data_IF_691748015792
#
_entry.id   IF_691748015792
#
_cell.length_a   1.000
_cell.length_b   1.000
_cell.length_c   1.000
_cell.angle_alpha   90.00
_cell.angle_beta   90.00
_cell.angle_gamma   90.00
#
_symmetry.space_group_name_H-M   'P 1'
#
loop_
_entity.id
_entity.type
_entity.pdbx_description
1 polymer ?
#
# COMPACT_ATOMS: atom_id res chain seq x y z
N UNK A 1 -24.61 -0.74 -0.88
CA UNK A 1 -23.34 -1.01 0.02
C UNK A 1 -23.76 -2.30 0.85
N UNK A 2 -22.56 -3.45 0.39
CA UNK A 2 -23.21 -4.33 0.22
C UNK A 2 -22.11 -5.62 1.29
N UNK A 3 -22.11 -6.39 2.38
CA UNK A 3 -21.25 -7.53 2.71
C UNK A 3 -21.22 -8.47 2.82
N UNK A 4 -20.60 -9.52 2.05
CA UNK A 4 -20.32 -11.12 2.21
C UNK A 4 -19.50 -11.74 2.57
N UNK A 5 -19.63 -12.75 3.71
CA UNK A 5 -18.46 -13.67 4.13
C UNK A 5 -18.74 -14.84 4.00
N UNK A 6 -17.52 -15.18 3.23
CA UNK A 6 -17.50 -16.70 2.24
C UNK A 6 -16.38 -17.43 3.20
N UNK A 7 -16.75 -18.65 3.06
CA UNK A 7 -15.93 -20.29 3.54
C UNK A 7 -15.29 -20.88 2.14
N UNK A 8 -14.15 -20.70 1.69
CA UNK A 8 -13.38 -21.44 0.91
C UNK A 8 -12.88 -22.60 1.54
N UNK A 9 -12.28 -23.47 0.18
CA UNK A 9 -11.79 -24.47 0.87
C UNK A 9 -11.17 -24.75 -0.62
N UNK A 10 -9.71 -25.06 -0.28
CA UNK A 10 -9.03 -25.05 -1.67
C UNK A 10 -9.20 -24.47 -2.72
N UNK A 11 -9.36 -22.87 -2.46
CA UNK A 11 -9.81 -22.13 -2.81
C UNK A 11 -11.20 -21.97 -4.13
N UNK A 12 -11.59 -23.04 -3.61
CA UNK A 12 -13.14 -22.86 -4.05
C UNK A 12 -14.23 -22.63 -2.97
N UNK A 13 -15.40 -21.76 -3.43
CA UNK A 13 -16.41 -21.51 -2.19
C UNK A 13 -16.72 -22.62 -1.70
N UNK A 14 -17.23 -22.77 -0.57
CA UNK A 14 -17.63 -23.65 0.35
C UNK A 14 -18.79 -23.76 0.47
N UNK A 15 -19.02 -22.75 1.42
CA UNK A 15 -20.48 -21.71 1.72
C UNK A 15 -20.51 -20.24 1.91
N UNK A 16 -21.69 -19.62 2.31
CA UNK A 16 -22.17 -18.30 2.55
C UNK A 16 -21.71 -18.73 3.76
N UNK A 17 -21.16 -17.31 4.85
CA UNK A 17 -21.79 -17.19 6.04
C UNK A 17 -22.13 -16.41 6.75
N UNK A 18 -22.01 -15.14 5.67
CA UNK A 18 -22.77 -14.36 5.90
C UNK A 18 -23.58 -13.77 4.33
N UNK A 19 -24.54 -13.30 4.10
CA UNK A 19 -25.01 -11.86 2.98
C UNK A 19 -25.63 -11.17 3.25
N UNK A 20 -25.35 -9.72 3.80
CA UNK A 20 -25.97 -8.93 3.75
C UNK A 20 -26.00 -7.92 2.57
N UNK A 21 -27.06 -7.83 1.81
CA UNK A 21 -27.40 -7.62 1.01
C UNK A 21 -27.86 -5.67 0.92
N UNK A 22 -28.36 -5.21 1.95
CA UNK A 22 -28.30 -4.00 2.01
C UNK A 22 -27.54 -3.89 3.55
N UNK A 23 -25.91 -3.78 3.53
CA UNK A 23 -25.38 -3.47 5.10
C UNK A 23 -25.38 -2.07 5.33
N UNK A 24 -26.16 -2.00 6.82
CA UNK A 24 -25.91 -0.74 7.06
C UNK A 24 -24.91 -0.97 8.66
N UNK A 25 -23.56 0.28 8.82
CA UNK A 25 -23.02 0.19 10.18
C UNK A 25 -23.49 0.34 11.15
N UNK A 26 -24.83 1.69 10.72
CA UNK A 26 -26.05 1.65 12.16
C UNK A 26 -26.35 0.48 12.99
N UNK A 27 -26.77 -0.10 12.10
CA UNK A 27 -28.16 -1.30 12.53
C UNK A 27 -26.89 -2.89 12.08
N UNK A 28 -26.30 -3.36 12.51
CA UNK A 28 -25.83 -4.74 12.56
C UNK A 28 -26.49 -5.68 12.47
N UNK A 29 -26.56 -6.85 11.26
CA UNK A 29 -26.95 -7.72 11.77
C UNK A 29 -26.11 -9.18 11.96
N UNK A 30 -26.65 -9.93 13.06
CA UNK A 30 -25.72 -10.78 13.48
C UNK A 30 -26.81 -12.23 12.63
N UNK A 31 -25.67 -13.52 12.25
CA UNK A 31 -26.18 -13.81 11.22
C UNK A 31 -26.34 -15.05 11.80
N UNK A 32 -26.85 -15.68 12.17
CA UNK A 32 -26.90 -17.42 13.37
C UNK A 32 -26.70 -18.33 12.36
N UNK A 33 -25.38 -19.27 12.28
CA UNK A 33 -25.52 -20.36 11.47
C UNK A 33 -26.11 -21.60 12.13
N UNK A 34 -27.19 -22.64 12.02
CA UNK A 34 -27.41 -23.62 12.58
C UNK A 34 -27.75 -24.38 11.04
N UNK A 35 -26.63 -25.90 11.59
CA UNK A 35 -26.36 -26.24 12.30
C UNK A 35 -24.56 -25.18 12.26
N UNK A 36 -23.85 -24.95 13.00
CA UNK A 36 -22.89 -25.01 13.28
C UNK A 36 -22.25 -24.93 12.13
N UNK A 37 -21.00 -23.78 11.33
CA UNK A 37 -20.03 -24.69 10.20
C UNK A 37 -18.71 -24.91 10.82
N UNK A 38 -18.55 -25.90 10.95
CA UNK A 38 -16.71 -26.39 10.89
C UNK A 38 -15.88 -25.89 10.38
N UNK A 39 -14.83 -25.30 10.81
CA UNK A 39 -13.39 -24.59 10.08
C UNK A 39 -12.31 -25.91 10.20
N UNK A 40 -11.33 -25.74 9.41
CA UNK A 40 -10.57 -26.33 9.74
C UNK A 40 -9.50 -25.82 8.72
N UNK A 41 -7.97 -25.99 9.42
CA UNK A 41 -6.66 -25.68 8.79
C UNK A 41 -7.03 -25.63 7.64
N UNK A 42 -6.46 -24.55 6.75
CA UNK A 42 -6.52 -24.42 5.25
C UNK A 42 -7.41 -23.51 4.66
N UNK A 43 -8.63 -23.72 5.49
CA UNK A 43 -9.88 -23.04 4.82
C UNK A 43 -9.49 -21.32 5.09
N UNK A 44 -10.19 -20.79 4.01
CA UNK A 44 -10.21 -19.17 3.88
C UNK A 44 -11.11 -18.76 4.24
N UNK A 45 -11.56 -17.90 5.17
CA UNK A 45 -12.71 -16.37 4.94
C UNK A 45 -12.36 -15.63 4.82
N UNK A 46 -13.33 -14.95 4.16
CA UNK A 46 -13.34 -14.11 2.78
C UNK A 46 -14.19 -12.71 3.19
N UNK A 47 -13.93 -11.56 3.25
CA UNK A 47 -14.80 -10.83 3.40
C UNK A 47 -14.46 -9.94 2.52
N UNK A 48 -16.12 -10.09 1.57
CA UNK A 48 -16.18 -8.62 0.47
C UNK A 48 -17.01 -7.84 0.91
N UNK A 49 -16.75 -6.63 1.11
CA UNK A 49 -17.18 -5.43 1.33
C UNK A 49 -17.61 -4.45 -0.22
N UNK A 50 -18.67 -3.91 -0.88
CA UNK A 50 -19.23 -3.06 -1.41
C UNK A 50 -19.35 -1.68 -1.44
N UNK A 51 -18.50 -0.65 -0.85
CA UNK A 51 -18.70 0.68 -0.62
C UNK A 51 -19.08 1.79 -1.97
N UNK A 52 -20.11 3.06 -1.13
CA UNK A 52 -20.03 3.75 -2.21
C UNK A 52 -19.13 5.11 -1.60
N UNK A 53 -18.64 5.47 -3.02
CA UNK A 53 -17.67 6.22 -3.01
C UNK A 53 -18.04 7.48 -3.23
N UNK A 54 -17.53 8.86 -2.73
CA UNK A 54 -18.17 9.96 -2.31
C UNK A 54 -18.22 10.39 -4.08
N UNK A 55 -18.54 11.15 -4.57
CA UNK A 55 -18.51 11.95 -6.51
C UNK A 55 -17.62 12.44 -6.35
N UNK A 56 -16.89 13.29 -5.84
CA UNK A 56 -15.46 14.31 -5.17
C UNK A 56 -14.85 14.29 -4.42
N UNK A 57 -13.51 15.01 -4.43
CA UNK A 57 -13.04 14.76 -2.65
C UNK A 57 -11.46 13.77 -3.14
N UNK A 58 -10.82 13.67 -1.75
CA UNK A 58 -10.20 12.62 -1.91
C UNK A 58 -10.62 11.73 -1.37
N UNK A 59 -9.86 10.36 -1.99
CA UNK A 59 -10.12 8.85 -1.73
C UNK A 59 -10.42 8.88 -0.10
N UNK A 60 -11.39 7.98 0.11
CA UNK A 60 -11.58 7.35 1.50
C UNK A 60 -10.24 5.78 2.33
N UNK A 61 -9.60 6.22 2.97
CA UNK A 61 -9.17 5.26 3.02
C UNK A 61 -9.32 4.25 3.90
N UNK A 62 -8.25 3.14 4.70
CA UNK A 62 -8.48 2.38 5.42
C UNK A 62 -7.85 3.02 6.69
N UNK A 63 -8.70 2.92 8.05
CA UNK A 63 -8.20 3.36 9.21
C UNK A 63 -9.72 3.47 9.90
N UNK A 64 -9.05 3.83 11.59
CA UNK A 64 -10.34 3.73 12.82
C UNK A 64 -11.25 4.87 12.78
N UNK A 65 -10.74 5.82 12.23
CA UNK A 65 -11.51 7.09 12.30
C UNK A 65 -12.85 7.29 11.54
N UNK A 66 -13.65 8.00 11.95
CA UNK A 66 -15.54 8.47 11.34
C UNK A 66 -15.16 8.76 10.03
N UNK A 67 -13.87 9.46 9.40
CA UNK A 67 -13.71 9.21 7.93
C UNK A 67 -13.23 8.75 6.77
N UNK A 68 -12.87 7.20 7.61
CA UNK A 68 -12.03 6.23 7.21
C UNK A 68 -13.38 5.10 6.75
N UNK A 69 -12.80 3.90 5.85
CA UNK A 69 -13.62 2.86 5.86
C UNK A 69 -13.14 1.48 6.29
N UNK A 70 -14.10 0.47 6.29
CA UNK A 70 -13.28 -0.38 7.44
C UNK A 70 -13.94 -1.61 6.78
N UNK A 71 -13.10 -2.92 6.35
CA UNK A 71 -14.28 -4.10 5.93
C UNK A 71 -13.78 -5.12 7.00
N UNK A 72 -14.70 -5.31 7.76
CA UNK A 72 -14.60 -6.68 9.01
C UNK A 72 -15.59 -7.91 9.01
N UNK A 73 -15.59 -8.24 8.74
CA UNK A 73 -16.17 -10.05 9.06
C UNK A 73 -15.87 -10.34 10.77
N UNK A 74 -16.88 -10.07 11.49
CA UNK A 74 -16.63 -10.38 12.93
C UNK A 74 -17.56 -12.01 13.09
N UNK A 75 -16.80 -12.76 13.57
CA UNK A 75 -17.23 -14.21 13.91
C UNK A 75 -17.19 -14.85 15.47
N UNK A 76 -18.11 -15.66 15.45
CA UNK A 76 -18.54 -16.05 16.96
C UNK A 76 -17.96 -17.62 16.40
N UNK A 77 -17.48 -18.45 17.82
CA UNK A 77 -16.80 -19.54 17.41
C UNK A 77 -16.77 -20.35 18.16
N UNK A 78 -16.75 -21.40 18.93
CA UNK A 78 -16.30 -22.76 19.81
C UNK A 78 -15.76 -23.74 18.53
N UNK A 79 -15.09 -24.82 19.63
CA UNK A 79 -14.64 -24.06 21.53
C UNK A 79 -13.76 -23.24 21.01
N UNK A 80 -13.42 -22.65 22.48
CA UNK A 80 -12.28 -21.51 22.13
C UNK A 80 -10.96 -22.01 22.05
N UNK A 81 -10.26 -21.06 21.10
CA UNK A 81 -8.88 -21.68 20.41
C UNK A 81 -7.62 -20.62 21.11
N UNK A 82 -6.84 -20.67 21.42
CA UNK A 82 -5.38 -20.01 22.52
C UNK A 82 -4.79 -19.38 20.87
N UNK A 83 -5.78 -18.29 20.44
CA UNK A 83 -4.94 -17.16 19.46
C UNK A 83 -4.68 -16.15 20.60
N UNK A 84 -3.26 -16.07 20.08
CA UNK A 84 -2.59 -14.21 20.77
C UNK A 84 -3.36 -13.17 20.52
N UNK A 85 -4.30 -13.09 19.47
CA UNK A 85 -4.82 -12.09 19.26
C UNK A 85 -5.91 -12.49 18.27
N UNK A 86 -6.81 -11.90 18.64
CA UNK A 86 -8.40 -12.40 18.51
C UNK A 86 -9.15 -12.09 16.89
N UNK A 87 -7.82 -11.68 16.37
CA UNK A 87 -8.46 -10.93 15.10
C UNK A 87 -7.09 -11.54 13.98
N UNK A 88 -7.90 -11.72 12.42
CA UNK A 88 -7.19 -12.24 10.87
C UNK A 88 -7.70 -11.27 10.22
N UNK A 89 -6.84 -10.55 9.27
CA UNK A 89 -7.64 -9.52 8.85
C UNK A 89 -5.83 -9.45 7.36
N UNK A 90 -6.11 -8.90 6.10
CA UNK A 90 -5.53 -8.95 5.10
C UNK A 90 -5.38 -7.25 4.87
N UNK A 91 -4.05 -6.83 4.67
CA UNK A 91 -3.74 -5.40 4.31
C UNK A 91 -2.70 -5.85 2.87
N UNK A 92 -3.73 -5.42 1.36
CA UNK A 92 -3.32 -6.11 0.45
C UNK A 92 -2.91 -7.14 0.40
N UNK A 93 -1.35 -7.92 0.26
CA UNK A 93 -0.94 -9.29 0.08
C UNK A 93 -0.49 -9.87 1.88
N UNK A 94 -0.51 -8.63 2.60
CA UNK A 94 -0.31 -8.95 3.85
C UNK A 94 -1.42 -9.83 4.72
N UNK A 95 -1.06 -10.65 5.23
CA UNK A 95 -2.06 -11.48 6.49
C UNK A 95 -1.76 -11.31 7.98
N UNK A 96 -2.60 -10.21 8.78
CA UNK A 96 -2.26 -10.18 9.78
C UNK A 96 -1.86 -11.46 10.70
N UNK A 97 -2.19 -12.33 10.67
CA UNK A 97 -2.00 -13.49 11.23
C UNK A 97 -0.62 -14.42 10.91
N UNK A 98 -0.66 -14.25 9.64
CA UNK A 98 0.82 -14.52 9.51
C UNK A 98 1.61 -13.71 10.34
N UNK A 99 1.56 -12.44 10.15
CA UNK A 99 2.70 -11.81 11.28
C UNK A 99 2.26 -11.77 12.86
N UNK A 100 1.67 -12.26 13.47
CA UNK A 100 1.07 -12.42 14.72
C UNK A 100 1.16 -13.66 15.26
N UNK A 101 0.87 -14.77 14.60
CA UNK A 101 0.79 -15.95 15.19
C UNK A 101 2.60 -16.38 15.53
N UNK A 102 2.83 -17.05 16.43
CA UNK A 102 4.18 -17.05 17.13
C UNK A 102 4.88 -18.38 16.59
N UNK A 103 4.16 -19.32 15.61
CA UNK A 103 4.81 -20.19 14.87
C UNK A 103 5.25 -19.80 13.59
N UNK A 104 4.51 -18.28 13.20
CA UNK A 104 5.11 -17.84 11.93
C UNK A 104 6.23 -16.63 12.62
N UNK A 105 6.52 -15.96 13.33
CA UNK A 105 6.90 -14.79 13.76
C UNK A 105 8.44 -14.67 12.99
N UNK A 106 8.95 -15.93 12.30
CA UNK A 106 10.35 -15.99 12.05
C UNK A 106 10.51 -16.05 11.03
N UNK A 107 9.08 -16.66 9.84
CA UNK A 107 9.05 -16.47 8.70
C UNK A 107 9.36 -15.56 8.00
N UNK A 108 10.36 -15.54 6.94
CA UNK A 108 10.39 -14.04 6.06
C UNK A 108 9.20 -14.02 5.03
N UNK A 109 8.99 -12.57 5.10
CA UNK A 109 7.94 -12.17 4.37
C UNK A 109 8.28 -11.80 2.58
N UNK A 110 8.10 -12.32 1.70
CA UNK A 110 8.90 -11.90 0.57
C UNK A 110 10.69 -11.56 0.80
N UNK A 111 11.42 -12.52 1.49
CA UNK A 111 12.90 -12.57 1.54
C UNK A 111 12.83 -11.45 3.24
N UNK A 112 12.02 -10.57 3.53
CA UNK A 112 12.30 -9.29 4.18
C UNK A 112 11.85 -10.13 5.90
N UNK A 113 12.59 -10.77 6.57
CA UNK A 113 12.32 -10.75 8.15
C UNK A 113 12.08 -9.45 9.13
N UNK A 114 10.99 -8.93 8.70
CA UNK A 114 10.30 -7.24 8.75
C UNK A 114 10.51 -6.93 10.46
N UNK A 115 9.52 -8.53 11.24
CA UNK A 115 9.50 -8.39 12.68
C UNK A 115 10.76 -7.84 13.45
N UNK A 116 12.08 -8.62 13.15
CA UNK A 116 13.76 -8.29 13.65
C UNK A 116 14.25 -7.08 12.99
N UNK A 117 13.79 -7.05 12.00
CA UNK A 117 13.81 -5.60 10.99
C UNK A 117 13.56 -4.21 11.93
N UNK A 118 12.67 -4.52 12.61
CA UNK A 118 11.99 -3.15 12.82
C UNK A 118 11.28 -3.31 14.61
N UNK A 119 11.51 -4.16 15.53
CA UNK A 119 10.94 -4.67 16.29
C UNK A 119 11.77 -5.61 17.07
N UNK A 120 12.95 -4.88 18.06
CA UNK A 120 13.13 -3.09 18.04
C UNK A 120 14.31 -3.37 16.52
N UNK A 121 14.60 -2.29 16.25
CA UNK A 121 15.27 -1.46 14.78
C UNK A 121 16.55 -2.77 15.14
N UNK A 122 16.78 -2.91 13.96
CA UNK A 122 17.91 -3.79 13.68
C UNK A 122 19.17 -2.71 13.54
N UNK A 123 20.25 -3.14 13.60
CA UNK A 123 21.42 -2.52 13.88
C UNK A 123 21.65 -2.01 11.95
N UNK A 124 21.42 -3.30 11.27
CA UNK A 124 21.12 -2.53 9.58
C UNK A 124 19.82 -1.55 9.75
N UNK A 125 18.80 -1.88 9.97
CA UNK A 125 17.55 -1.34 9.82
C UNK A 125 18.35 0.33 10.25
N UNK A 126 18.84 0.70 11.40
CA UNK A 126 19.52 2.02 12.06
C UNK A 126 20.39 2.70 11.41
N UNK A 127 21.07 1.73 10.46
CA UNK A 127 22.28 2.35 9.34
C UNK A 127 21.43 1.88 7.94
N UNK A 128 20.71 1.91 7.93
CA UNK A 128 19.36 2.55 6.27
C UNK A 128 19.20 3.52 6.52
N UNK A 129 18.15 3.61 7.77
CA UNK A 129 17.38 4.65 7.87
C UNK A 129 18.62 6.30 8.45
N UNK A 130 20.08 6.05 9.11
CA UNK A 130 20.59 6.88 8.88
C UNK A 130 21.45 7.42 8.14
N UNK A 131 21.54 6.47 7.05
CA UNK A 131 21.92 6.86 5.53
C UNK A 131 21.01 7.89 4.77
N UNK A 132 19.74 7.60 4.75
CA UNK A 132 18.75 8.63 4.52
C UNK A 132 18.76 9.89 4.98
N UNK A 133 18.71 9.72 6.58
CA UNK A 133 18.49 10.72 6.39
C UNK A 133 19.71 11.56 6.55
N UNK A 134 20.99 11.31 6.33
CA UNK A 134 22.60 11.40 6.18
C UNK A 134 22.38 12.41 4.88
N UNK A 135 21.84 11.70 3.48
CA UNK A 135 21.70 12.29 2.06
C UNK A 135 20.71 13.10 1.95
N UNK A 136 19.31 12.72 2.94
CA UNK A 136 18.61 13.64 2.13
C UNK A 136 18.30 14.79 3.16
N UNK A 137 18.97 15.40 4.22
CA UNK A 137 18.59 16.49 5.20
C UNK A 137 19.64 17.18 5.14
N UNK A 138 19.75 18.77 5.04
CA UNK A 138 20.43 19.81 5.38
C UNK A 138 20.09 20.65 6.05
N UNK A 139 20.90 20.82 6.77
CA UNK A 139 20.02 22.06 8.22
C UNK A 139 19.01 21.89 8.43
N UNK A 140 18.45 20.14 8.60
CA UNK A 140 17.11 20.17 9.16
C UNK A 140 15.97 19.90 7.74
N UNK A 141 16.09 20.59 6.86
CA UNK A 141 15.71 20.75 5.58
C UNK A 141 15.54 19.59 4.72
N UNK A 142 14.46 19.27 4.14
CA UNK A 142 14.73 17.81 3.17
C UNK A 142 14.51 18.61 1.89
N UNK A 143 16.03 17.83 1.36
CA UNK A 143 16.61 17.83 0.39
C UNK A 143 16.73 16.92 -0.85
N UNK A 144 16.03 16.48 -1.73
CA UNK A 144 16.19 15.37 -2.89
C UNK A 144 17.25 16.05 -3.59
N UNK A 145 18.32 15.76 -3.35
CA UNK A 145 20.16 15.68 -3.98
C UNK A 145 19.85 14.42 -4.65
N UNK A 146 20.93 14.56 -5.50
CA UNK A 146 21.61 13.69 -6.67
C UNK A 146 21.63 12.27 -5.26
N UNK A 147 22.12 13.04 -4.27
CA UNK A 147 22.85 11.98 -3.06
C UNK A 147 21.71 11.27 -2.77
N UNK A 148 20.93 12.20 -1.86
CA UNK A 148 19.72 11.57 -1.37
C UNK A 148 19.08 10.33 -2.57
N UNK A 149 18.62 10.89 -3.94
CA UNK A 149 17.75 9.73 -4.60
C UNK A 149 18.62 8.81 -4.69
N UNK A 150 19.99 8.67 -5.04
CA UNK A 150 21.03 7.45 -5.24
C UNK A 150 20.76 6.42 -3.81
N UNK A 151 21.19 7.30 -2.87
CA UNK A 151 20.76 6.63 -1.43
C UNK A 151 19.15 5.45 -1.32
N UNK A 152 18.55 6.47 -1.69
CA UNK A 152 17.03 5.67 -1.95
C UNK A 152 16.51 4.80 -2.93
N UNK A 153 17.08 4.87 -3.91
CA UNK A 153 17.49 3.95 -5.34
C UNK A 153 17.89 2.62 -4.60
N UNK A 154 19.13 2.60 -3.76
CA UNK A 154 19.64 1.49 -2.50
C UNK A 154 19.01 1.00 -2.06
N UNK A 155 18.29 1.65 -1.09
CA UNK A 155 17.15 1.16 -0.13
C UNK A 155 16.05 0.41 -0.85
N UNK A 156 15.74 0.73 -1.71
CA UNK A 156 14.49 0.20 -2.49
C UNK A 156 14.88 -0.91 -3.17
N UNK A 157 15.79 -1.56 -3.02
CA UNK A 157 16.94 -2.71 -3.69
C UNK A 157 16.19 -3.63 -2.75
N UNK A 158 16.58 -3.76 -1.13
CA UNK A 158 16.18 -4.46 0.13
C UNK A 158 14.90 -5.28 0.08
N UNK A 159 15.21 -6.21 0.50
CA UNK A 159 14.48 -6.65 0.80
C UNK A 159 12.93 -6.39 1.54
N UNK A 160 12.98 -5.49 2.67
CA UNK A 160 12.41 -4.69 3.65
C UNK A 160 11.72 -3.69 2.79
N UNK A 161 11.84 -3.21 1.40
CA UNK A 161 11.51 -1.99 1.14
C UNK A 161 10.86 -2.32 -0.07
N UNK A 162 10.89 -3.51 -0.62
CA UNK A 162 9.89 -4.09 -1.56
C UNK A 162 8.64 -4.75 -1.77
N UNK A 163 7.91 -4.17 -2.20
CA UNK A 163 6.14 -4.72 -2.26
C UNK A 163 5.58 -4.08 -1.03
N UNK A 164 4.33 -5.17 -0.67
CA UNK A 164 3.45 -4.62 0.03
C UNK A 164 4.32 -5.07 1.84
N UNK A 165 4.70 -6.25 1.53
CA UNK A 165 5.87 -5.65 2.96
C UNK A 165 6.53 -4.31 3.06
N UNK A 166 7.46 -4.07 2.10
CA UNK A 166 8.09 -3.04 2.09
C UNK A 166 7.12 -1.32 2.76
N UNK A 167 6.24 -1.24 2.00
CA UNK A 167 4.94 -0.35 2.42
C UNK A 167 4.90 -0.26 3.67
N UNK A 168 4.58 -1.71 4.25
CA UNK A 168 4.04 -1.77 5.78
C UNK A 168 5.44 -1.65 6.76
N UNK A 169 6.70 -2.05 6.67
CA UNK A 169 7.98 -1.38 6.89
C UNK A 169 7.97 0.19 6.89
N UNK A 170 7.77 0.59 5.87
CA UNK A 170 8.17 2.47 5.81
C UNK A 170 6.76 2.89 7.04
N UNK A 171 5.34 2.32 6.40
CA UNK A 171 4.53 2.86 7.48
C UNK A 171 4.80 2.64 9.24
N UNK A 172 5.42 1.76 9.79
CA UNK A 172 5.92 1.11 10.92
C UNK A 172 7.60 2.07 11.17
N UNK A 173 7.98 2.00 10.54
CA UNK A 173 9.00 3.05 10.81
C UNK A 173 8.15 4.53 10.97
N UNK A 174 7.78 5.21 9.92
CA UNK A 174 6.79 6.54 10.03
C UNK A 174 5.99 6.73 11.48
N UNK A 175 5.18 5.88 11.52
CA UNK A 175 4.71 6.01 12.88
C UNK A 175 5.13 6.40 14.52
N UNK A 176 6.42 6.21 14.21
CA UNK A 176 7.13 6.70 15.61
C UNK A 176 7.46 7.82 15.12
N UNK A 177 7.71 9.14 16.20
CA UNK A 177 8.16 10.54 15.63
C UNK A 177 9.35 10.50 15.52
N UNK A 178 10.46 9.49 15.65
CA UNK A 178 11.76 9.60 15.05
C UNK A 178 11.64 9.03 13.82
N UNK A 179 10.95 8.59 13.16
CA UNK A 179 10.95 7.65 12.11
C UNK A 179 9.90 8.48 11.08
N UNK A 180 9.22 9.73 11.41
CA UNK A 180 8.89 10.31 10.79
C UNK A 180 9.41 11.01 9.66
N UNK A 181 10.88 11.33 9.42
CA UNK A 181 12.08 12.34 9.15
C UNK A 181 12.24 11.54 7.62
N UNK A 182 12.46 10.03 8.04
CA UNK A 182 12.73 8.91 7.02
C UNK A 182 11.47 8.64 6.05
N UNK A 183 10.12 8.68 6.83
CA UNK A 183 9.28 8.14 6.39
C UNK A 183 8.88 9.47 5.26
N UNK A 184 8.84 11.01 5.60
CA UNK A 184 9.26 11.94 4.89
C UNK A 184 9.93 11.89 3.24
N UNK A 185 11.53 11.29 4.02
CA UNK A 185 11.75 11.25 2.46
C UNK A 185 12.43 10.48 1.70
N UNK A 186 11.35 9.50 1.95
CA UNK A 186 10.84 8.06 1.32
C UNK A 186 9.88 8.52 0.28
N UNK A 187 8.74 8.76 0.73
CA UNK A 187 7.09 8.85 0.12
C UNK A 187 7.55 10.84 -0.64
N UNK A 188 8.72 11.58 -0.30
CA UNK A 188 9.02 12.90 -1.16
C UNK A 188 10.08 12.86 -2.39
N UNK A 189 11.60 11.57 -2.36
CA UNK A 189 12.92 12.01 -2.47
C UNK A 189 12.21 10.49 -3.53
N UNK A 190 11.67 9.68 -3.66
CA UNK A 190 11.53 8.89 -4.56
C UNK A 190 10.98 9.21 -5.76
N UNK A 191 11.38 10.08 -6.59
CA UNK A 191 10.99 10.91 -7.73
C UNK A 191 10.34 9.98 -9.12
N UNK A 192 10.92 8.62 -8.95
CA UNK A 192 10.57 8.15 -10.04
C UNK A 192 9.28 7.06 -9.99
N UNK A 193 9.04 6.86 -8.41
CA UNK A 193 7.75 6.49 -7.97
C UNK A 193 6.76 7.80 -7.49
N UNK A 194 5.24 7.23 -7.54
CA UNK A 194 4.02 8.07 -7.40
C UNK A 194 3.63 6.73 -6.38
N UNK A 195 3.37 7.30 -5.07
CA UNK A 195 2.55 6.29 -3.89
C UNK A 195 1.11 6.89 -3.76
N UNK A 196 0.21 5.77 -3.88
CA UNK A 196 -1.16 5.98 -3.82
C UNK A 196 -1.31 7.09 -2.26
N UNK A 197 -2.61 7.96 -2.52
CA UNK A 197 -2.95 9.00 -1.39
C UNK A 197 -3.01 8.05 -0.18
N UNK A 198 -3.94 6.96 -0.18
CA UNK A 198 -3.51 5.86 0.90
C UNK A 198 -2.01 5.55 1.63
N UNK A 199 -1.75 5.28 0.59
CA UNK A 199 -0.06 4.75 0.89
C UNK A 199 0.61 5.97 2.26
N UNK A 200 0.46 7.30 2.01
CA UNK A 200 0.77 8.85 2.04
C UNK A 200 0.18 8.70 3.41
N UNK A 201 -0.92 9.25 3.43
CA UNK A 201 -1.76 9.29 4.41
C UNK A 201 -1.55 8.95 5.87
N UNK A 202 -1.23 9.54 7.07
CA UNK A 202 -0.74 9.27 8.56
C UNK A 202 -1.59 9.63 9.31
N UNK A 203 -1.63 9.74 10.72
CA UNK A 203 -2.88 10.45 11.50
C UNK A 203 -1.92 11.83 11.60
N UNK A 204 -1.13 12.33 11.27
CA UNK A 204 -0.03 13.44 11.26
C UNK A 204 -0.73 14.78 9.66
N UNK A 205 -1.30 14.35 9.30
CA UNK A 205 -1.28 13.94 7.70
C UNK A 205 -1.07 13.41 6.62
N UNK A 206 -0.86 14.43 5.48
CA UNK A 206 0.04 13.51 3.97
C UNK A 206 1.30 14.05 4.15
N UNK A 207 2.02 12.46 3.60
CA UNK A 207 3.08 12.43 3.13
C UNK A 207 3.80 12.94 2.08
N UNK A 208 5.07 13.37 0.76
CA UNK A 208 5.08 13.55 0.10
C UNK A 208 4.40 14.75 -0.71
N UNK A 209 3.62 15.62 0.02
CA UNK A 209 2.83 16.40 -0.83
C UNK A 209 4.03 17.41 -1.89
N UNK A 210 4.85 17.75 -1.24
CA UNK A 210 6.28 18.41 -1.89
C UNK A 210 6.91 17.25 -2.90
N UNK A 211 6.19 16.47 -3.44
CA UNK A 211 7.21 15.86 -4.11
C UNK A 211 7.18 16.10 -5.51
N UNK A 212 6.38 16.84 -6.20
CA UNK A 212 5.77 17.08 -7.51
C UNK A 212 6.88 18.75 -6.82
N UNK A 213 6.90 19.10 -6.88
CA UNK A 213 8.25 20.54 -5.90
C UNK A 213 9.37 20.20 -6.16
N UNK A 214 9.85 19.18 -4.82
CA UNK A 214 11.27 18.93 -4.70
C UNK A 214 12.21 17.66 -6.12
N UNK A 215 11.59 16.78 -6.43
CA UNK A 215 11.63 16.28 -7.78
C UNK A 215 11.88 16.89 -9.23
N UNK A 216 10.83 18.16 -9.37
CA UNK A 216 11.06 18.86 -10.48
C UNK A 216 12.21 19.77 -10.60
N UNK A 217 13.07 19.82 -9.86
CA UNK A 217 14.51 20.20 -9.77
C UNK A 217 15.47 19.48 -10.27
N UNK A 218 14.88 18.57 -10.62
CA UNK A 218 16.26 17.52 -11.47
C UNK A 218 16.17 17.58 -13.17
N UNK A 219 16.35 18.80 -13.67
CA UNK A 219 16.49 18.33 -14.93
C UNK A 219 15.28 17.90 -15.93
N UNK A 220 14.64 18.93 -16.52
CA UNK A 220 13.79 18.86 -17.52
C UNK A 220 13.85 20.31 -18.15
N UNK A 221 14.69 20.71 -19.09
CA UNK A 221 14.13 21.67 -19.87
C UNK A 221 13.43 20.60 -20.65
N UNK A 222 12.07 20.39 -21.15
CA UNK A 222 11.15 19.52 -22.19
C UNK A 222 10.74 21.22 -23.10
N UNK A 223 11.36 21.22 -24.39
CA UNK A 223 11.16 22.32 -25.88
C UNK A 223 10.04 21.41 -25.84
N UNK A 224 8.98 22.49 -25.36
CA UNK A 224 7.41 22.10 -26.33
C UNK A 224 7.69 21.92 -27.09
N UNK A 225 7.18 20.15 -27.88
CA UNK A 225 6.99 19.42 -28.56
C UNK A 225 5.44 20.26 -28.89
N UNK A 226 5.39 20.80 -29.65
CA UNK A 226 3.96 21.11 -30.46
C UNK A 226 3.02 20.48 -31.37
N UNK A 227 2.56 19.53 -30.87
CA UNK A 227 1.72 18.53 -31.38
C UNK A 227 0.67 18.91 -32.28
N UNK A 228 0.76 19.35 -33.51
CA UNK A 228 -0.22 19.98 -34.61
C UNK A 228 -0.54 18.11 -35.22
N UNK A 229 -1.79 18.10 -34.73
CA UNK A 229 -2.84 16.79 -35.60
C UNK A 229 -3.56 17.59 -36.61
N UNK A 230 -3.15 17.25 -37.89
CA UNK A 230 -3.75 17.62 -38.67
C UNK A 230 -5.00 16.96 -39.35
N UNK A 231 -6.25 17.37 -38.89
CA UNK A 231 -7.47 16.39 -38.86
C UNK A 231 -7.64 15.96 -40.20
N UNK A 232 -7.59 15.13 -40.96
CA UNK A 232 -8.33 14.50 -42.36
C UNK A 232 -9.56 13.83 -42.33
N UNK A 233 -10.56 14.02 -42.56
CA UNK A 233 -11.80 13.51 -42.80
C UNK A 233 -11.83 12.32 -43.60
N UNK A 234 -11.07 10.95 -43.26
CA UNK A 234 -11.83 10.36 -44.82
C UNK A 234 -12.92 8.97 -44.64
N UNK A 235 -13.54 8.31 -44.74
CA UNK A 235 -14.51 7.63 -44.85
C UNK A 235 -14.18 6.13 -43.81
N UNK A 236 -14.23 5.37 -43.04
CA UNK A 236 -14.34 4.03 -42.60
C UNK A 236 -13.12 3.15 -42.75
N UNK A 237 -12.64 3.98 -41.42
CA UNK A 237 -11.66 3.00 -40.83
C UNK A 237 -10.68 3.34 -40.07
N UNK A 238 -10.86 3.78 -38.83
CA UNK A 238 -9.58 4.62 -37.55
C UNK A 238 -8.65 3.35 -37.77
N UNK A 239 -7.43 3.22 -38.64
CA UNK A 239 -5.92 3.01 -37.93
C UNK A 239 -5.67 4.01 -37.91
N UNK A 240 -4.85 4.27 -36.31
CA UNK A 240 -3.60 5.16 -35.77
C UNK A 240 -2.59 4.76 -36.21
N UNK A 241 -2.32 4.97 -37.19
CA UNK A 241 -0.92 5.15 -37.09
C UNK A 241 0.19 6.57 -36.56
N UNK A 242 0.82 5.65 -35.67
CA UNK A 242 1.83 7.30 -34.72
C UNK A 242 3.12 6.73 -35.51
N UNK A 243 3.76 7.17 -36.59
CA UNK A 243 5.02 7.57 -36.98
C UNK A 243 6.01 7.98 -35.87
N UNK A 244 6.89 7.73 -35.17
CA UNK A 244 7.76 7.83 -34.43
C UNK A 244 9.11 8.16 -35.33
N UNK A 245 9.34 9.90 -35.91
CA UNK A 245 10.78 9.74 -36.57
C UNK A 245 11.84 10.12 -35.58
N UNK A 246 12.15 9.07 -35.31
CA UNK A 246 13.65 9.56 -35.08
C UNK A 246 14.64 10.41 -35.51
N UNK A 247 15.25 11.52 -35.55
CA UNK A 247 16.29 11.90 -36.24
C UNK A 247 17.51 11.36 -35.49
N UNK A 248 18.49 11.10 -36.17
CA UNK A 248 19.59 10.53 -35.85
C UNK A 248 21.17 12.02 -35.57
N UNK A 249 21.15 12.32 -34.31
CA UNK A 249 21.82 13.06 -34.41
C UNK A 249 23.64 12.80 -34.38
N UNK A 250 23.58 13.67 -35.87
CA UNK A 250 25.51 13.78 -35.99
C UNK A 250 26.52 14.31 -34.77
N UNK A 251 26.98 13.20 -34.45
CA UNK A 251 28.33 13.52 -33.65
C UNK A 251 29.46 14.21 -34.91
N UNK A 252 30.09 15.28 -34.18
CA UNK A 252 31.03 16.07 -34.86
C UNK A 252 31.72 16.47 -33.60
#
# INVERSE_FOLDING_TARGET
KHQRLELLRNGTEAQDLAWDQTYDYDSPVAHRLDPPVALHPGDEIRTTCTFNRPSSGQPVCYGDGTSDEMCFGFLTYFPLQPMLQPWCTSRRSLISCERTLPQLWDRPIANCSWRSFIRPPSAEALRIIGKVLGACYANERLVCSDACRKVLGEVRQHPCFVGDIGYYVVNKIGSREEGVPFAKAWFTCNCDRKFDYCERKTEHGLLGEDQDTLCAVAGSSTGAATQTCLAGRLVALSLVLCTVVVRPTLLS
#
